data_IF_013796676395
#
_entry.id   IF_013796676395
#
_cell.length_a   1.000
_cell.length_b   1.000
_cell.length_c   1.000
_cell.angle_alpha   90.00
_cell.angle_beta   90.00
_cell.angle_gamma   90.00
#
_symmetry.space_group_name_H-M   'P 1'
#
loop_
_entity.id
_entity.type
_entity.pdbx_description
1 polymer ?
#
# COMPACT_ATOMS: atom_id res chain seq x y z
N UNK A 1 -36.66 8.97 6.86
CA UNK A 1 -35.55 8.91 7.50
C UNK A 1 -34.74 8.39 8.37
N UNK A 2 -35.00 7.98 9.88
CA UNK A 2 -34.49 7.22 10.52
C UNK A 2 -34.61 5.86 9.89
N UNK A 3 -35.45 5.15 9.34
CA UNK A 3 -35.39 3.84 9.26
C UNK A 3 -34.72 3.46 8.17
N UNK A 4 -34.50 4.49 7.10
CA UNK A 4 -33.93 4.76 6.01
C UNK A 4 -32.27 4.72 6.54
N UNK A 5 -31.97 4.89 7.42
CA UNK A 5 -30.70 5.05 7.97
C UNK A 5 -30.07 3.69 8.55
N UNK A 6 -31.06 3.16 9.76
CA UNK A 6 -30.92 1.86 10.30
C UNK A 6 -31.04 0.63 9.21
N UNK A 7 -31.40 0.79 8.21
CA UNK A 7 -31.40 -0.14 6.96
C UNK A 7 -30.09 -0.05 6.56
N UNK A 8 -29.80 1.46 5.71
CA UNK A 8 -28.26 1.46 5.24
C UNK A 8 -27.29 1.18 6.32
N UNK A 9 -27.62 1.50 7.59
CA UNK A 9 -26.18 1.26 8.67
C UNK A 9 -26.17 -0.55 8.81
N UNK A 10 -27.16 -1.42 9.03
CA UNK A 10 -27.47 -2.67 9.02
C UNK A 10 -26.47 -3.04 7.77
N UNK A 11 -27.32 -2.69 6.32
CA UNK A 11 -26.29 -3.29 5.17
C UNK A 11 -24.40 -3.16 5.43
N UNK A 12 -24.15 -1.64 5.89
CA UNK A 12 -23.10 -1.62 5.86
C UNK A 12 -22.32 -2.78 6.98
N UNK A 13 -23.05 -3.05 8.07
CA UNK A 13 -22.63 -3.82 9.13
C UNK A 13 -22.36 -4.99 8.89
N UNK A 14 -23.55 -5.66 7.62
CA UNK A 14 -23.61 -7.11 7.16
C UNK A 14 -22.41 -7.43 6.12
N UNK A 15 -22.23 -6.36 5.17
CA UNK A 15 -20.88 -6.34 4.22
C UNK A 15 -19.75 -6.33 5.06
N UNK A 16 -19.66 -5.48 6.33
CA UNK A 16 -18.27 -5.95 6.88
C UNK A 16 -18.41 -7.40 7.64
N UNK A 17 -19.43 -7.82 7.81
CA UNK A 17 -19.69 -9.28 8.10
C UNK A 17 -18.72 -10.44 7.56
N UNK A 18 -19.29 -10.20 6.54
CA UNK A 18 -18.99 -10.57 5.53
C UNK A 18 -17.62 -10.57 4.76
N UNK A 19 -16.83 -9.96 4.89
CA UNK A 19 -15.45 -9.48 4.51
C UNK A 19 -14.71 -10.05 5.38
N UNK A 20 -15.04 -10.26 6.80
CA UNK A 20 -13.90 -11.24 7.91
C UNK A 20 -13.61 -12.23 7.61
N UNK A 21 -14.56 -13.59 7.34
CA UNK A 21 -13.86 -14.71 6.68
C UNK A 21 -12.69 -14.25 5.40
N UNK A 22 -12.86 -13.49 4.22
CA UNK A 22 -12.22 -13.67 3.33
C UNK A 22 -10.82 -12.96 3.58
N UNK A 23 -10.87 -12.37 4.67
CA UNK A 23 -9.66 -11.07 5.37
C UNK A 23 -8.85 -12.53 5.86
N UNK A 24 -9.68 -13.53 7.00
CA UNK A 24 -8.63 -14.44 7.62
C UNK A 24 -8.15 -15.29 6.77
N UNK A 25 -9.21 -15.73 5.86
CA UNK A 25 -8.62 -16.64 4.31
C UNK A 25 -6.96 -16.02 3.96
N UNK A 26 -7.01 -14.54 3.28
CA UNK A 26 -6.08 -14.21 2.90
C UNK A 26 -4.50 -14.46 3.81
N UNK A 27 -5.21 -13.50 5.23
CA UNK A 27 -3.70 -13.59 5.64
C UNK A 27 -3.24 -15.19 5.92
N UNK A 28 -4.10 -15.76 6.10
CA UNK A 28 -3.70 -17.29 6.12
C UNK A 28 -2.64 -17.53 4.70
N UNK A 29 -3.03 -17.49 3.94
CA UNK A 29 -2.27 -17.58 2.65
C UNK A 29 -1.08 -16.84 2.21
N UNK A 30 -0.97 -15.27 2.82
CA UNK A 30 -0.48 -14.62 2.79
C UNK A 30 0.75 -15.05 3.73
N UNK A 31 0.88 -15.22 4.90
CA UNK A 31 1.62 -16.67 5.80
C UNK A 31 2.19 -17.54 5.14
N UNK A 32 1.47 -18.36 4.66
CA UNK A 32 2.00 -19.47 3.87
C UNK A 32 2.97 -19.09 2.43
N UNK A 33 2.61 -17.96 1.93
CA UNK A 33 3.55 -17.38 0.63
C UNK A 33 4.87 -17.03 1.26
N UNK A 34 4.43 -16.39 2.62
CA UNK A 34 6.11 -15.39 3.13
C UNK A 34 6.69 -16.52 3.98
N UNK A 35 6.02 -17.34 4.15
CA UNK A 35 6.76 -18.88 4.86
C UNK A 35 7.59 -19.24 3.86
N UNK A 36 7.01 -20.02 2.94
CA UNK A 36 7.70 -20.73 1.70
C UNK A 36 8.74 -19.80 1.08
N UNK A 37 8.39 -18.37 0.47
CA UNK A 37 9.18 -17.71 0.09
C UNK A 37 10.55 -17.18 1.01
N UNK A 38 10.16 -17.22 2.40
CA UNK A 38 11.47 -17.16 3.00
C UNK A 38 12.42 -18.23 3.59
N UNK A 39 11.51 -19.18 3.30
CA UNK A 39 12.26 -20.71 3.43
C UNK A 39 13.02 -21.24 2.10
N UNK A 40 12.01 -20.94 1.43
CA UNK A 40 12.96 -21.68 -0.39
C UNK A 40 12.77 -20.64 -0.98
N UNK A 41 13.07 -19.49 -1.22
CA UNK A 41 13.28 -17.77 -2.18
C UNK A 41 14.63 -18.22 -2.76
N UNK A 42 15.35 -18.98 -2.23
CA UNK A 42 17.23 -18.61 -2.78
C UNK A 42 17.22 -19.94 -3.85
N UNK A 43 16.27 -21.54 -3.75
CA UNK A 43 16.05 -22.16 -4.51
C UNK A 43 15.51 -21.76 -5.47
N UNK A 44 14.07 -21.12 -4.86
CA UNK A 44 13.15 -20.59 -6.24
C UNK A 44 13.64 -19.36 -7.23
N UNK A 45 15.01 -18.63 -6.78
CA UNK A 45 15.77 -17.38 -7.06
C UNK A 45 16.70 -18.48 -8.57
N UNK A 46 17.19 -19.49 -7.87
CA UNK A 46 18.26 -20.12 -8.53
C UNK A 46 17.74 -21.16 -9.60
N UNK A 47 16.24 -21.55 -9.50
CA UNK A 47 15.37 -22.06 -10.80
C UNK A 47 15.41 -21.32 -11.66
N UNK A 48 14.91 -20.27 -11.43
CA UNK A 48 14.46 -19.10 -12.41
C UNK A 48 15.82 -18.94 -12.86
N UNK A 49 17.20 -18.31 -12.55
CA UNK A 49 17.85 -18.20 -12.81
C UNK A 49 18.78 -19.79 -13.85
N UNK A 50 18.43 -20.24 -13.81
CA UNK A 50 18.84 -21.86 -14.37
C UNK A 50 18.06 -21.93 -15.56
N UNK A 51 16.77 -21.31 -15.80
CA UNK A 51 15.97 -21.52 -17.29
C UNK A 51 15.69 -20.05 -17.80
N UNK A 52 16.69 -19.28 -17.43
CA UNK A 52 16.46 -18.08 -18.47
C UNK A 52 17.59 -18.10 -19.49
N UNK A 53 17.83 -17.73 -20.54
CA UNK A 53 18.63 -17.55 -20.78
C UNK A 53 20.21 -16.58 -20.69
N UNK A 54 21.89 -17.14 -20.33
CA UNK A 54 22.74 -16.40 -19.80
C UNK A 54 23.14 -15.49 -20.58
N UNK A 55 22.63 -14.35 -21.24
CA UNK A 55 22.82 -13.30 -21.99
C UNK A 55 22.77 -11.65 -21.07
N UNK A 56 23.82 -10.66 -21.46
CA UNK A 56 24.01 -9.83 -20.35
C UNK A 56 22.85 -9.28 -20.26
N UNK A 57 22.12 -8.78 -20.68
CA UNK A 57 20.51 -8.65 -20.95
C UNK A 57 19.69 -8.64 -19.34
N UNK A 58 19.53 -10.08 -19.25
CA UNK A 58 18.68 -10.83 -18.33
C UNK A 58 19.59 -10.70 -17.03
N UNK A 59 21.10 -10.81 -16.60
CA UNK A 59 21.91 -10.13 -16.09
C UNK A 59 21.24 -8.78 -15.53
N UNK A 60 21.56 -8.05 -16.32
CA UNK A 60 21.18 -6.60 -15.80
C UNK A 60 19.28 -6.52 -15.15
N UNK A 61 18.65 -7.05 -16.33
CA UNK A 61 17.10 -7.42 -15.42
C UNK A 61 17.17 -7.83 -14.16
N UNK A 62 17.94 -8.46 -14.01
CA UNK A 62 18.30 -9.20 -12.40
C UNK A 62 18.18 -8.66 -11.51
N UNK A 63 19.58 -7.57 -11.64
CA UNK A 63 20.33 -6.52 -10.90
C UNK A 63 19.01 -5.42 -10.33
N UNK A 64 18.48 -5.01 -11.43
CA UNK A 64 17.47 -3.73 -11.69
C UNK A 64 16.26 -4.40 -10.66
N UNK A 65 15.47 -5.88 -10.45
CA UNK A 65 14.99 -6.24 -9.48
C UNK A 65 15.13 -6.36 -8.21
N UNK A 66 16.53 -6.83 -7.79
CA UNK A 66 17.14 -6.44 -6.66
C UNK A 66 16.86 -5.25 -6.06
N UNK A 67 17.60 -4.24 -7.23
CA UNK A 67 17.27 -2.70 -6.77
C UNK A 67 16.60 -2.63 -6.07
N UNK A 68 15.24 -2.79 -7.08
CA UNK A 68 13.97 -2.32 -7.03
C UNK A 68 13.60 -2.91 -5.73
N UNK A 69 13.56 -4.14 -4.92
CA UNK A 69 12.93 -4.93 -4.29
C UNK A 69 13.35 -4.05 -3.13
N UNK A 70 14.78 -3.77 -2.62
CA UNK A 70 15.58 -3.08 -2.11
C UNK A 70 15.65 -1.91 -1.47
N UNK A 71 15.05 -1.05 -2.84
CA UNK A 71 14.29 -0.09 -2.76
C UNK A 71 12.82 0.23 -1.88
N UNK A 72 11.79 -0.63 -1.80
CA UNK A 72 10.96 -0.42 -1.63
C UNK A 72 10.73 -1.30 -0.46
N UNK A 73 11.68 -1.96 0.13
CA UNK A 73 12.05 -2.34 1.46
C UNK A 73 12.05 -1.38 2.08
N UNK A 74 13.38 -0.42 1.82
CA UNK A 74 13.79 0.77 2.24
C UNK A 74 13.08 1.71 2.54
N UNK A 75 12.21 1.90 1.80
CA UNK A 75 11.23 3.27 1.91
C UNK A 75 9.86 2.97 2.63
N UNK A 76 9.41 1.54 2.66
CA UNK A 76 8.63 1.05 3.66
C UNK A 76 9.33 0.75 5.09
N UNK A 77 10.38 1.04 5.40
CA UNK A 77 10.64 0.98 6.61
C UNK A 77 10.98 2.43 7.20
N UNK A 78 11.52 3.53 6.43
CA UNK A 78 11.66 4.39 6.39
C UNK A 78 10.08 5.26 6.85
N UNK A 79 9.21 4.98 5.56
CA UNK A 79 7.95 5.65 5.73
C UNK A 79 7.21 4.72 7.48
N UNK A 80 7.50 3.67 7.58
CA UNK A 80 7.30 2.97 8.83
C UNK A 80 7.39 4.14 10.51
N UNK A 81 8.61 4.17 9.98
CA UNK A 81 9.49 4.53 11.11
C UNK A 81 8.88 6.93 11.54
N UNK A 82 8.65 7.10 10.05
CA UNK A 82 8.17 8.76 9.97
C UNK A 82 6.59 8.75 10.62
N UNK A 83 5.86 7.81 9.76
CA UNK A 83 4.41 7.67 10.22
C UNK A 83 4.34 7.33 11.93
N UNK A 84 5.44 6.31 12.10
CA UNK A 84 4.96 5.76 13.94
C UNK A 84 5.46 7.00 14.10
N UNK A 85 6.37 7.89 14.07
CA UNK A 85 6.84 9.19 14.99
C UNK A 85 5.64 9.95 15.24
N UNK A 86 4.80 10.29 13.55
CA UNK A 86 3.93 10.87 13.33
C UNK A 86 2.32 10.80 14.23
N UNK A 87 1.96 9.99 14.06
CA UNK A 87 1.08 9.14 14.99
C UNK A 87 1.50 9.75 16.48
N UNK A 88 3.18 8.75 17.25
CA UNK A 88 3.18 9.69 18.81
C UNK A 88 3.01 10.79 18.47
N UNK A 89 3.34 12.15 17.75
CA UNK A 89 3.33 13.07 17.78
C UNK A 89 1.27 13.55 17.95
N UNK A 90 0.86 12.41 17.55
CA UNK A 90 -0.93 12.87 17.20
C UNK A 90 -1.48 12.07 18.89
N UNK A 91 -0.86 10.93 19.18
CA UNK A 91 -1.35 10.39 20.54
C UNK A 91 -0.97 11.27 21.59
N UNK A 92 -0.06 11.66 21.73
CA UNK A 92 0.58 12.53 22.91
C UNK A 92 -0.60 13.86 22.82
N UNK A 93 -1.16 14.88 21.82
CA UNK A 93 -1.47 15.56 21.73
C UNK A 93 -2.86 15.49 22.08
N UNK A 94 -3.53 13.97 21.73
CA UNK A 94 -5.13 13.70 22.11
C UNK A 94 -4.96 12.98 23.38
N UNK A 95 -3.66 12.94 24.18
CA UNK A 95 -3.83 12.25 25.21
C UNK A 95 -4.36 10.88 25.66
N UNK A 96 -3.32 10.12 24.43
CA UNK A 96 -3.84 8.44 24.74
C UNK A 96 -3.07 7.89 25.72
N UNK A 97 -3.29 6.83 26.65
CA UNK A 97 -2.13 6.36 27.52
C UNK A 97 -1.22 5.40 26.43
N UNK A 98 -0.11 5.03 26.93
CA UNK A 98 1.02 4.17 26.09
C UNK A 98 1.02 4.90 24.74
N UNK A 99 1.51 6.43 24.75
CA UNK A 99 1.49 6.70 23.00
C UNK A 99 2.67 5.60 22.08
N UNK A 100 4.26 5.32 23.10
CA UNK A 100 4.84 4.61 22.69
C UNK A 100 4.48 3.51 21.91
N UNK A 101 3.66 2.56 22.96
CA UNK A 101 2.90 1.22 22.26
C UNK A 101 2.92 1.91 20.65
N UNK A 102 1.64 2.55 20.75
CA UNK A 102 0.62 2.95 20.21
C UNK A 102 1.22 3.17 18.76
N UNK A 103 2.28 4.23 18.58
CA UNK A 103 2.99 4.48 17.39
C UNK A 103 3.88 3.67 16.86
N UNK A 104 4.41 2.54 17.82
CA UNK A 104 4.88 1.76 17.08
C UNK A 104 4.13 0.32 16.42
N UNK A 105 3.31 0.15 16.97
CA UNK A 105 2.08 -0.79 16.96
C UNK A 105 1.68 -0.07 15.44
N UNK A 106 1.58 1.20 15.21
CA UNK A 106 0.83 2.08 13.90
C UNK A 106 2.12 2.41 12.64
N UNK A 107 3.68 2.17 13.02
CA UNK A 107 4.64 2.11 12.39
C UNK A 107 4.71 0.77 11.73
N UNK A 108 4.26 -0.38 12.47
CA UNK A 108 4.35 -1.89 12.17
C UNK A 108 3.07 -2.30 11.25
N UNK A 109 1.92 -1.51 11.23
CA UNK A 109 0.99 -1.55 10.53
C UNK A 109 0.89 -1.24 9.49
N UNK A 110 1.96 -0.22 8.53
CA UNK A 110 2.70 0.25 7.36
C UNK A 110 2.96 -1.11 6.59
N UNK A 111 3.25 -2.26 7.35
CA UNK A 111 3.99 -3.52 6.66
C UNK A 111 2.50 -4.09 6.53
N UNK A 112 1.07 -4.06 6.38
CA UNK A 112 -0.38 -4.35 6.75
C UNK A 112 -0.95 -4.05 5.19
N UNK A 113 -0.71 -4.62 4.28
CA UNK A 113 -1.17 -4.25 2.82
C UNK A 113 -2.72 -4.16 2.63
N UNK A 114 -3.56 -3.00 1.75
CA UNK A 114 -4.47 -2.81 2.14
C UNK A 114 -5.48 -2.56 3.83
N UNK A 115 -5.34 -2.57 4.86
CA UNK A 115 -5.62 -2.60 6.06
C UNK A 115 -4.54 -1.26 6.28
N UNK A 116 -3.35 -1.36 6.33
CA UNK A 116 -2.11 -0.39 6.75
C UNK A 116 -2.47 0.14 8.58
N UNK A 117 -2.08 1.35 8.66
CA UNK A 117 -2.36 2.35 9.94
C UNK A 117 -3.74 2.56 9.65
N UNK A 118 -4.84 2.27 9.04
CA UNK A 118 -5.74 2.80 9.11
C UNK A 118 -6.88 1.77 10.20
N UNK A 119 -6.63 0.22 10.55
CA UNK A 119 -6.86 -0.53 11.68
C UNK A 119 -6.94 0.65 13.15
N UNK A 120 -5.40 0.88 13.27
CA UNK A 120 -5.14 1.49 14.79
C UNK A 120 -5.96 3.09 14.94
N UNK A 121 -6.00 3.78 13.84
CA UNK A 121 -6.72 4.98 14.43
C UNK A 121 -8.13 4.64 14.28
N UNK A 122 -8.90 3.86 13.24
CA UNK A 122 -10.45 3.31 13.40
C UNK A 122 -10.62 2.62 14.81
N UNK A 123 -9.82 1.89 14.90
CA UNK A 123 -9.90 1.22 16.31
C UNK A 123 -10.39 2.16 17.41
N UNK A 124 -8.89 2.95 17.99
CA UNK A 124 -8.63 4.43 18.52
C UNK A 124 -10.27 5.22 18.34
N UNK A 125 -10.49 5.30 17.50
CA UNK A 125 -11.19 6.42 16.94
C UNK A 125 -12.82 6.17 17.89
N UNK A 126 -13.42 4.87 17.27
CA UNK A 126 -14.46 4.18 17.08
C UNK A 126 -14.69 3.92 19.16
N UNK A 127 -13.38 3.71 19.65
CA UNK A 127 -13.16 3.57 20.91
C UNK A 127 -13.79 4.62 21.82
N UNK A 128 -13.13 5.52 21.39
CA UNK A 128 -13.54 7.05 21.48
C UNK A 128 -14.56 7.82 21.73
N UNK A 129 -15.57 7.27 20.39
CA UNK A 129 -16.56 7.82 20.12
C UNK A 129 -17.68 6.74 20.67
N UNK A 130 -17.51 5.42 21.39
CA UNK A 130 -18.28 4.88 22.10
C UNK A 130 -18.28 4.91 23.57
N UNK A 131 -17.28 6.14 24.16
CA UNK A 131 -16.47 6.36 25.42
C UNK A 131 -17.72 7.28 25.56
N UNK A 132 -17.87 8.25 24.39
CA UNK A 132 -18.69 9.93 24.28
C UNK A 132 -17.60 10.71 24.22
N UNK A 133 -16.86 10.43 23.53
CA UNK A 133 -15.37 11.66 23.13
C UNK A 133 -15.66 11.55 21.86
N UNK A 134 -16.48 12.49 20.90
CA UNK A 134 -16.62 11.83 19.75
C UNK A 134 -15.08 13.29 19.05
N UNK A 135 -15.07 14.37 19.70
CA UNK A 135 -14.20 14.86 19.17
C UNK A 135 -12.46 14.48 19.29
N UNK A 136 -12.19 13.35 20.41
CA UNK A 136 -11.18 12.72 20.07
C UNK A 136 -11.11 11.84 19.39
N UNK A 137 -12.33 11.15 19.02
CA UNK A 137 -12.77 9.99 18.03
C UNK A 137 -12.50 10.48 16.65
N UNK A 138 -13.19 11.32 16.33
CA UNK A 138 -13.21 12.32 14.98
C UNK A 138 -11.43 12.77 14.45
N UNK A 139 -11.40 13.24 15.53
CA UNK A 139 -9.96 14.25 15.66
C UNK A 139 -8.75 12.79 14.94
N UNK A 140 -8.91 11.90 15.38
CA UNK A 140 -7.81 10.60 15.71
C UNK A 140 -8.02 9.80 14.41
N UNK A 141 -9.01 9.79 13.73
CA UNK A 141 -9.49 9.08 12.43
C UNK A 141 -8.92 10.07 11.01
N UNK A 142 -9.98 11.26 10.87
CA UNK A 142 -9.00 12.33 10.13
C UNK A 142 -7.78 12.93 10.03
N UNK A 143 -7.14 12.85 11.44
CA UNK A 143 -5.74 13.43 10.97
C UNK A 143 -5.04 12.34 10.92
N UNK A 144 -5.16 11.18 11.83
CA UNK A 144 -4.47 9.70 11.01
C UNK A 144 -5.03 9.59 9.80
N UNK A 145 -6.18 9.69 8.83
CA UNK A 145 -5.83 9.62 7.62
C UNK A 145 -5.46 10.73 7.34
N UNK A 146 -5.09 11.92 7.23
CA UNK A 146 -4.63 12.58 6.27
C UNK A 146 -2.66 12.26 6.51
N UNK A 147 -2.36 11.95 7.80
CA UNK A 147 -1.15 11.85 8.33
C UNK A 147 -0.73 10.64 7.04
N UNK A 148 -1.57 9.60 7.55
CA UNK A 148 -1.38 8.42 6.62
C UNK A 148 -1.07 8.87 4.78
N UNK A 149 -2.18 9.56 4.70
CA UNK A 149 -2.75 9.82 3.01
C UNK A 149 -0.98 10.44 2.92
N UNK A 150 -0.84 11.72 3.42
CA UNK A 150 0.10 12.27 3.39
C UNK A 150 1.83 11.62 3.01
N UNK A 151 2.18 10.50 3.97
CA UNK A 151 3.28 9.41 3.67
C UNK A 151 3.40 8.95 2.51
N UNK A 152 1.83 8.19 2.39
CA UNK A 152 1.90 7.46 0.91
C UNK A 152 1.82 8.53 -0.45
N UNK A 153 1.52 9.66 -0.31
CA UNK A 153 1.32 10.29 -1.89
C UNK A 153 2.40 11.10 -1.85
N UNK A 154 3.39 11.53 -0.76
CA UNK A 154 4.25 12.18 -1.13
C UNK A 154 5.80 12.07 -0.44
N UNK A 155 5.24 11.33 0.71
CA UNK A 155 7.37 10.76 1.07
C UNK A 155 7.20 9.32 0.69
N UNK A 156 6.53 8.47 0.39
CA UNK A 156 7.18 7.19 -0.09
C UNK A 156 7.53 7.47 -1.45
N UNK A 157 6.95 8.08 -2.33
CA UNK A 157 7.40 8.63 -3.90
C UNK A 157 8.92 9.41 -4.40
N UNK A 158 8.86 10.05 -3.11
CA UNK A 158 10.07 11.11 -3.04
C UNK A 158 11.30 10.63 -2.48
N UNK A 159 10.87 9.55 -1.62
CA UNK A 159 11.84 8.57 -0.97
C UNK A 159 12.04 7.66 -2.13
N UNK A 160 11.52 7.14 -2.91
CA UNK A 160 11.55 5.88 -4.26
C UNK A 160 12.62 6.36 -5.10
N UNK A 161 12.68 8.02 -4.89
CA UNK A 161 13.53 8.33 -6.51
C UNK A 161 12.45 8.58 -7.19
N UNK A 162 12.36 10.13 -8.03
CA UNK A 162 11.62 9.86 -9.58
C UNK A 162 11.87 8.81 -10.25
N UNK A 163 11.17 7.81 -10.30
CA UNK A 163 10.73 7.30 -11.46
C UNK A 163 9.17 7.37 -12.09
N UNK A 164 8.75 8.31 -12.54
CA UNK A 164 8.17 8.20 -13.95
C UNK A 164 7.94 9.69 -14.72
N UNK A 165 8.62 9.61 -15.64
CA UNK A 165 7.75 10.87 -16.71
C UNK A 165 6.42 10.78 -17.11
N UNK A 166 5.50 9.86 -16.73
CA UNK A 166 4.06 9.34 -16.99
C UNK A 166 3.18 11.03 -17.05
N UNK A 167 2.60 11.30 -18.44
CA UNK A 167 1.72 12.08 -18.71
C UNK A 167 0.95 12.28 -17.40
N UNK A 168 0.23 13.43 -16.23
CA UNK A 168 -0.88 13.38 -15.49
C UNK A 168 -2.26 12.92 -15.92
N UNK A 169 -2.72 13.01 -17.16
CA UNK A 169 -4.09 12.38 -17.68
C UNK A 169 -3.62 10.54 -17.75
N UNK A 170 -2.91 10.59 -17.73
CA UNK A 170 -2.50 8.71 -17.88
C UNK A 170 -3.33 8.45 -16.44
N UNK A 171 -2.08 8.74 -15.33
CA UNK A 171 -2.42 8.15 -14.16
C UNK A 171 -4.33 8.94 -13.47
N UNK A 172 -5.28 10.09 -14.37
CA UNK A 172 -6.02 10.54 -14.11
C UNK A 172 -7.02 9.34 -14.41
N UNK A 173 -7.10 8.87 -15.57
CA UNK A 173 -8.17 7.85 -16.10
C UNK A 173 -7.52 6.39 -15.48
N UNK A 174 -6.70 6.13 -14.80
CA UNK A 174 -6.04 5.48 -14.05
C UNK A 174 -6.98 5.06 -12.53
N UNK A 175 -7.27 6.51 -12.54
CA UNK A 175 -7.70 6.75 -10.78
C UNK A 175 -9.02 6.70 -11.59
N UNK A 176 -10.34 7.63 -12.45
CA UNK A 176 -11.47 7.09 -12.23
C UNK A 176 -11.85 5.73 -13.16
N UNK A 177 -11.27 4.58 -13.97
CA UNK A 177 -11.62 3.79 -14.12
C UNK A 177 -11.53 2.74 -12.87
N UNK A 178 -10.65 2.90 -12.44
CA UNK A 178 -10.20 2.23 -11.06
C UNK A 178 -11.44 2.36 -10.28
N UNK A 179 -11.49 3.15 -9.80
CA UNK A 179 -12.58 3.77 -8.93
C UNK A 179 -14.09 3.56 -9.47
N UNK A 180 -14.37 3.40 -10.52
CA UNK A 180 -15.80 3.28 -11.41
C UNK A 180 -15.40 1.26 -11.54
N UNK A 181 -14.37 0.56 -11.40
CA UNK A 181 -14.87 -0.75 -11.50
C UNK A 181 -14.56 -1.75 -10.55
N UNK A 182 -13.38 -1.15 -9.54
CA UNK A 182 -13.00 -1.62 -8.30
C UNK A 182 -13.84 -0.75 -6.71
N UNK A 183 -14.82 0.12 -7.06
CA UNK A 183 -14.70 0.84 -5.77
C UNK A 183 -13.57 2.00 -5.20
N UNK A 184 -13.37 1.99 -3.75
CA UNK A 184 -13.02 2.41 -3.21
C UNK A 184 -11.19 2.17 -3.38
N UNK A 185 -10.53 0.71 -3.55
CA UNK A 185 -9.45 -0.05 -3.62
C UNK A 185 -9.36 0.25 -5.21
N UNK A 186 -10.33 0.47 -5.86
CA UNK A 186 -9.75 1.03 -7.39
C UNK A 186 -9.80 2.09 -7.44
N UNK A 187 -9.37 3.59 -6.53
CA UNK A 187 -8.58 4.43 -6.30
C UNK A 187 -7.24 4.41 -6.75
N UNK A 188 -6.59 3.56 -5.47
CA UNK A 188 -5.24 2.83 -5.67
C UNK A 188 -4.70 1.82 -6.78
N UNK A 189 -5.31 0.81 -7.39
CA UNK A 189 -5.08 -0.52 -7.92
C UNK A 189 -5.00 0.48 -9.50
N UNK A 190 -5.94 1.37 -9.90
CA UNK A 190 -6.05 1.68 -11.36
C UNK A 190 -4.90 2.55 -12.26
N UNK A 191 -4.36 3.38 -11.04
CA UNK A 191 -3.20 4.48 -11.19
C UNK A 191 -2.08 3.38 -11.59
N UNK A 192 -1.74 2.76 -10.62
CA UNK A 192 -0.98 1.23 -10.33
C UNK A 192 -0.50 0.12 -11.87
N UNK A 193 -1.70 -0.08 -12.26
CA UNK A 193 -1.82 -0.91 -13.68
C UNK A 193 -1.59 0.02 -14.56
N UNK A 194 -1.68 1.33 -14.89
CA UNK A 194 -2.06 2.23 -15.88
C UNK A 194 -0.33 2.40 -15.83
N UNK A 195 0.22 2.85 -14.51
CA UNK A 195 1.47 2.95 -14.56
C UNK A 195 2.60 1.99 -14.97
N UNK A 196 2.43 0.77 -14.63
CA UNK A 196 3.23 -0.28 -14.88
C UNK A 196 3.09 0.16 -16.50
N UNK A 197 1.23 -0.14 -17.22
CA UNK A 197 1.33 -0.47 -18.27
C UNK A 197 2.37 0.38 -19.35
N UNK A 198 2.28 1.73 -18.80
CA UNK A 198 3.15 2.42 -19.60
C UNK A 198 4.68 2.74 -19.21
N UNK A 199 5.23 2.16 -18.21
CA UNK A 199 6.34 1.76 -18.30
C UNK A 199 6.53 0.51 -19.17
N UNK A 200 5.94 -0.89 -19.35
CA UNK A 200 6.01 -1.55 -20.21
C UNK A 200 6.42 -1.08 -21.64
N UNK A 201 5.43 -0.34 -21.44
CA UNK A 201 5.38 0.46 -23.15
C UNK A 201 6.28 1.25 -23.85
N UNK A 202 6.84 2.06 -22.90
CA UNK A 202 7.98 2.92 -22.90
C UNK A 202 9.12 1.77 -22.69
N UNK A 203 9.57 1.06 -22.33
CA UNK A 203 10.50 -0.30 -22.53
C UNK A 203 10.50 -0.92 -23.87
N UNK A 204 9.48 -1.65 -24.11
CA UNK A 204 9.43 -2.00 -25.74
C UNK A 204 9.50 -0.83 -26.50
N UNK A 205 9.44 -0.01 -26.84
CA UNK A 205 9.44 1.51 -27.58
C UNK A 205 11.03 1.23 -27.95
N UNK A 206 11.84 1.88 -26.63
CA UNK A 206 13.04 2.19 -26.68
C UNK A 206 13.96 0.60 -27.21
N UNK A 207 13.51 -0.37 -27.12
CA UNK A 207 14.57 -1.57 -27.82
C UNK A 207 14.05 -1.32 -29.19
N UNK A 208 12.72 -1.29 -29.23
CA UNK A 208 12.69 -1.22 -31.38
C UNK A 208 13.59 -0.09 -31.84
N UNK A 209 13.70 1.01 -30.96
CA UNK A 209 14.64 1.99 -31.77
C UNK A 209 16.03 2.19 -31.89
N UNK A 210 16.14 1.33 -31.18
CA UNK A 210 17.80 1.20 -30.92
C UNK A 210 18.15 0.23 -31.83
N UNK A 211 16.99 -1.37 -31.96
CA UNK A 211 17.20 -1.94 -33.23
C UNK A 211 17.34 -1.39 -34.71
N UNK A 212 16.65 -0.22 -35.37
CA UNK A 212 16.27 0.39 -36.50
C UNK A 212 17.75 1.45 -36.69
N UNK A 213 18.19 1.86 -35.37
CA UNK A 213 19.46 2.85 -35.53
C UNK A 213 20.68 1.86 -35.97
N UNK A 214 20.76 0.31 -35.85
CA UNK A 214 21.61 -0.20 -35.95
C UNK A 214 22.11 -1.04 -37.51
N UNK A 215 20.69 -1.04 -38.06
CA UNK A 215 20.53 -1.19 -39.43
C UNK A 215 20.53 0.17 -40.46
#
# INVERSE_FOLDING_TARGET
>A
MIAQLLTWLAEQIMAILTYIPTLFTNIIILLFFVFYFSKEGDNFVKFIKDILPKNETFKNLYTQIDDILKSIMVVNVIAAVILGLLSLILYYIRGYPYILLLGIITGISVFIPVVGPWVVYGALGILDILTGNYIRGGVVMVVGWLTDTFVDMYLSPRLAGEYTEVHPLVFLVGFIFGALTLGLPGLFIGPLIVGITYVLYHAYRDERVMDQSNN
#
